data_IF_852207613259
#
_entry.id   IF_852207613259
#
_cell.length_a   1.000
_cell.length_b   1.000
_cell.length_c   1.000
_cell.angle_alpha   90.00
_cell.angle_beta   90.00
_cell.angle_gamma   90.00
#
_symmetry.space_group_name_H-M   'P 1'
#
loop_
_entity.id
_entity.type
_entity.pdbx_description
1 polymer ?
#
# COMPACT_ATOMS: atom_id res chain seq x y z
N UNK A 1 -4.72 2.87 -7.75
CA UNK A 1 -4.17 3.17 -6.50
C UNK A 1 -3.50 4.68 -6.67
N UNK A 2 -4.40 5.18 -5.64
CA UNK A 2 -3.90 7.19 -5.38
C UNK A 2 -2.84 6.77 -4.00
N UNK A 3 -1.58 7.08 -5.12
CA UNK A 3 -0.95 7.27 -4.38
C UNK A 3 -0.72 8.62 -3.88
N UNK A 4 -1.62 9.93 -3.56
CA UNK A 4 -1.52 10.73 -3.01
C UNK A 4 -0.90 11.02 -2.20
N UNK A 5 -0.63 11.91 -1.19
CA UNK A 5 -0.12 12.00 0.15
C UNK A 5 -1.14 12.25 0.99
N UNK A 6 -0.96 11.40 2.13
CA UNK A 6 -2.40 11.67 2.85
C UNK A 6 -1.59 13.14 3.36
N UNK A 7 -2.47 13.90 2.75
CA UNK A 7 -2.98 15.00 3.32
C UNK A 7 -3.74 14.78 4.02
N UNK A 8 -3.65 15.59 5.47
CA UNK A 8 -5.14 15.45 6.25
C UNK A 8 -5.70 16.03 5.80
N UNK A 9 -7.25 15.67 5.56
CA UNK A 9 -8.52 16.27 5.05
C UNK A 9 -9.04 16.10 6.49
N UNK A 10 -10.60 16.91 6.46
CA UNK A 10 -11.09 17.31 7.69
C UNK A 10 -11.89 15.97 7.81
N UNK A 11 -11.92 15.77 9.45
CA UNK A 11 -12.43 14.13 10.07
C UNK A 11 -14.00 13.95 9.46
N UNK A 12 -14.11 14.71 8.26
CA UNK A 12 -15.72 14.07 8.09
C UNK A 12 -15.94 13.73 6.64
N UNK A 13 -14.96 13.28 5.64
CA UNK A 13 -15.07 13.15 4.47
C UNK A 13 -14.71 11.34 4.54
N UNK A 14 -15.32 10.53 4.10
CA UNK A 14 -15.53 9.05 3.40
C UNK A 14 -14.08 9.35 2.34
N UNK A 15 -13.20 9.14 3.10
CA UNK A 15 -11.81 9.48 1.73
C UNK A 15 -11.49 7.73 1.36
N UNK A 16 -12.56 7.98 -0.58
CA UNK A 16 -11.93 6.92 -1.10
C UNK A 16 -10.42 6.60 -1.29
N UNK A 17 -10.21 5.45 -1.81
CA UNK A 17 -8.47 5.28 -2.23
C UNK A 17 -8.84 4.54 -3.63
N UNK A 18 -9.53 4.40 -3.94
CA UNK A 18 -9.82 3.62 -5.82
C UNK A 18 -10.74 4.69 -5.93
N UNK A 19 -10.43 5.04 -7.63
CA UNK A 19 -11.23 5.13 -8.33
C UNK A 19 -12.90 4.62 -8.34
N UNK A 20 -13.82 5.41 -8.64
CA UNK A 20 -15.14 5.28 -8.61
C UNK A 20 -16.12 3.50 -8.97
N UNK A 21 -15.13 3.31 -10.09
CA UNK A 21 -15.05 2.05 -10.78
C UNK A 21 -14.48 1.21 -10.18
N UNK A 22 -13.82 1.35 -8.95
CA UNK A 22 -13.47 0.23 -7.97
C UNK A 22 -14.08 0.10 -6.70
N UNK A 23 -14.93 0.94 -6.86
CA UNK A 23 -15.61 0.53 -5.39
C UNK A 23 -15.70 -0.50 -4.58
N UNK A 24 -16.08 -1.91 -4.83
CA UNK A 24 -16.24 -2.69 -4.65
C UNK A 24 -15.34 -3.14 -4.29
N UNK A 25 -14.12 -3.14 -4.59
CA UNK A 25 -12.74 -3.51 -4.31
C UNK A 25 -12.47 -2.86 -2.62
N UNK A 26 -12.63 -1.52 -2.59
CA UNK A 26 -12.91 -1.01 -1.26
C UNK A 26 -13.33 -1.01 -0.13
N UNK A 27 -14.95 -1.78 -0.73
CA UNK A 27 -15.66 -2.37 0.11
C UNK A 27 -15.11 -3.63 0.93
N UNK A 28 -14.70 -4.50 -0.14
CA UNK A 28 -14.13 -5.94 0.13
C UNK A 28 -13.02 -5.59 0.86
N UNK A 29 -11.87 -5.13 0.62
CA UNK A 29 -10.77 -3.96 1.69
C UNK A 29 -11.28 -3.96 2.94
N UNK A 30 -11.97 -2.99 3.11
CA UNK A 30 -13.39 -2.91 4.75
C UNK A 30 -13.69 -4.08 5.38
N UNK A 31 -14.23 -5.09 4.49
CA UNK A 31 -14.37 -5.92 5.33
C UNK A 31 -12.97 -6.53 5.71
N UNK A 32 -11.85 -7.14 4.99
CA UNK A 32 -10.93 -7.71 5.35
C UNK A 32 -10.36 -7.05 6.11
N UNK A 33 -9.87 -5.97 6.35
CA UNK A 33 -9.69 -4.87 7.98
C UNK A 33 -10.32 -5.17 8.54
N UNK A 34 -11.61 -4.95 8.78
CA UNK A 34 -12.45 -5.27 10.28
C UNK A 34 -11.80 -6.79 10.36
N UNK A 35 -12.83 -7.99 9.40
CA UNK A 35 -11.77 -8.90 10.12
C UNK A 35 -10.70 -9.39 10.79
N UNK A 36 -9.70 -8.59 10.14
CA UNK A 36 -8.34 -8.91 10.62
C UNK A 36 -7.79 -8.12 11.74
N UNK A 37 -8.60 -6.77 11.41
CA UNK A 37 -7.82 -5.83 12.84
C UNK A 37 -8.73 -5.11 13.29
N UNK A 38 -9.94 -5.41 13.70
CA UNK A 38 -11.15 -5.01 14.43
C UNK A 38 -11.95 -6.16 15.57
N UNK A 39 -12.10 -7.54 14.42
CA UNK A 39 -12.75 -8.43 15.07
C UNK A 39 -12.22 -9.37 15.84
N UNK A 40 -10.65 -9.48 15.14
CA UNK A 40 -9.70 -9.98 15.86
C UNK A 40 -8.59 -9.44 16.74
N UNK A 41 -7.95 -9.80 17.90
CA UNK A 41 -7.08 -9.36 19.06
C UNK A 41 -6.03 -9.89 18.54
N UNK A 42 -5.60 -10.83 17.23
CA UNK A 42 -4.49 -11.26 16.78
C UNK A 42 -3.31 -10.19 16.46
N UNK A 43 -3.72 -9.11 15.48
CA UNK A 43 -2.80 -8.29 14.78
C UNK A 43 -3.25 -6.67 15.60
N UNK A 44 -2.69 -6.69 16.80
CA UNK A 44 -3.00 -5.41 17.49
C UNK A 44 -2.12 -3.86 17.05
N UNK A 45 -2.74 -2.93 16.79
CA UNK A 45 -2.22 -1.88 15.86
C UNK A 45 -0.71 -1.83 16.85
N UNK A 46 0.08 -1.55 16.25
CA UNK A 46 1.93 -1.93 15.91
C UNK A 46 2.41 -0.25 16.69
N UNK A 47 1.59 0.81 16.66
CA UNK A 47 2.23 1.84 17.73
C UNK A 47 2.29 2.76 16.05
N UNK A 48 2.97 3.72 16.68
CA UNK A 48 3.00 5.17 15.65
C UNK A 48 4.10 4.57 15.11
N UNK A 49 3.54 5.27 13.67
CA UNK A 49 3.73 5.32 11.99
C UNK A 49 4.91 6.86 11.82
N UNK A 50 6.16 6.67 11.18
CA UNK A 50 6.65 7.80 11.50
C UNK A 50 5.57 9.22 10.19
N UNK A 51 5.52 10.32 10.77
CA UNK A 51 4.58 11.30 10.29
C UNK A 51 5.29 11.19 8.79
N UNK A 52 6.15 11.18 8.00
CA UNK A 52 6.34 11.35 7.09
C UNK A 52 6.27 10.40 5.95
N UNK A 53 6.29 8.93 6.58
CA UNK A 53 5.64 7.73 6.16
C UNK A 53 3.92 7.83 6.22
N UNK A 54 3.80 8.63 7.14
CA UNK A 54 1.98 8.09 7.16
C UNK A 54 1.11 8.45 5.73
N UNK A 55 1.96 9.21 5.38
CA UNK A 55 1.02 9.45 3.90
C UNK A 55 0.77 8.79 2.79
N UNK A 56 1.79 7.32 2.80
CA UNK A 56 2.23 6.34 2.12
C UNK A 56 1.14 4.78 2.62
N UNK A 57 0.22 5.29 3.53
CA UNK A 57 -0.42 4.08 4.36
C UNK A 57 -1.76 4.37 3.78
N UNK A 58 -2.52 3.21 3.72
CA UNK A 58 -3.95 3.15 3.60
C UNK A 58 -4.84 3.14 4.71
N UNK A 59 -6.05 3.67 5.15
CA UNK A 59 -6.52 4.07 5.80
C UNK A 59 -6.73 2.35 6.78
N UNK A 60 -6.67 1.44 5.74
CA UNK A 60 -7.55 -0.29 6.22
C UNK A 60 -5.60 -0.57 6.28
N UNK A 61 -5.10 -0.35 6.32
CA UNK A 61 -3.40 -0.99 6.80
C UNK A 61 -3.17 -1.40 7.61
N UNK A 62 -2.47 -2.93 7.53
CA UNK A 62 -2.34 -4.11 9.01
C UNK A 62 -0.75 -3.52 9.54
N UNK A 63 -0.84 -2.71 10.60
CA UNK A 63 0.23 -2.54 11.02
C UNK A 63 0.07 -2.98 12.70
N UNK A 64 1.60 -4.04 13.13
CA UNK A 64 1.56 -4.82 13.87
C UNK A 64 2.79 -5.03 14.60
N UNK A 65 2.66 -4.99 15.49
CA UNK A 65 4.31 -5.73 16.16
C UNK A 65 3.64 -6.83 17.06
N UNK A 66 4.52 -7.66 16.72
CA UNK A 66 4.56 -9.04 17.45
C UNK A 66 5.69 -9.21 18.14
N UNK A 67 5.11 -9.37 19.73
CA UNK A 67 6.69 -9.64 20.83
C UNK A 67 6.07 -10.72 21.38
N UNK A 68 7.33 -11.73 21.89
CA UNK A 68 7.50 -12.47 23.52
C UNK A 68 7.13 -14.08 22.20
N UNK A 69 6.77 -15.37 23.13
CA UNK A 69 6.90 -16.75 22.02
C UNK A 69 5.83 -16.60 21.43
N UNK A 70 4.69 -16.36 21.39
CA UNK A 70 3.27 -16.52 20.57
C UNK A 70 4.04 -15.90 19.36
N UNK A 71 4.54 -15.43 18.91
CA UNK A 71 4.68 -14.27 17.83
C UNK A 71 4.90 -15.03 16.65
N UNK A 72 5.63 -16.14 16.57
CA UNK A 72 5.85 -16.88 15.69
C UNK A 72 4.36 -17.59 14.80
N UNK A 73 3.81 -18.24 15.97
CA UNK A 73 2.61 -18.95 16.27
C UNK A 73 1.29 -17.51 14.92
N UNK A 74 1.76 -16.56 15.53
CA UNK A 74 0.63 -15.55 15.09
C UNK A 74 1.39 -15.02 13.80
N UNK A 75 2.48 -15.25 13.64
CA UNK A 75 2.79 -14.73 12.15
C UNK A 75 2.25 -16.00 11.48
N UNK A 76 2.62 -17.41 11.12
CA UNK A 76 2.26 -18.69 11.01
C UNK A 76 1.02 -18.41 10.65
N UNK A 77 -0.33 -18.28 11.49
CA UNK A 77 -1.26 -18.02 11.36
C UNK A 77 -1.84 -16.89 10.60
N UNK A 78 -2.15 -15.74 12.13
CA UNK A 78 -3.23 -14.65 11.28
C UNK A 78 -2.61 -14.12 10.42
N UNK A 79 -1.37 -13.47 10.74
CA UNK A 79 -0.38 -12.54 9.22
C UNK A 79 -0.21 -13.17 8.36
N UNK A 80 0.35 -14.57 8.42
CA UNK A 80 -0.37 -15.36 6.80
C UNK A 80 -1.84 -15.63 6.42
N UNK A 81 -2.85 -15.89 6.65
CA UNK A 81 -4.11 -15.17 6.60
C UNK A 81 -4.70 -14.14 6.04
N UNK A 82 -4.48 -13.31 6.65
CA UNK A 82 -4.12 -11.35 6.00
C UNK A 82 -3.68 -11.43 4.90
N UNK A 83 -2.59 -11.81 5.29
CA UNK A 83 -1.18 -11.51 4.04
C UNK A 83 -1.92 -12.58 2.10
N UNK A 84 -2.62 -13.51 2.56
CA UNK A 84 -3.36 -14.15 1.34
C UNK A 84 -4.29 -13.40 0.96
N UNK A 85 -5.64 -13.23 2.16
CA UNK A 85 -6.29 -12.15 2.34
C UNK A 85 -6.10 -11.26 1.02
N UNK A 86 -5.33 -10.16 1.05
CA UNK A 86 -4.88 -8.55 1.01
C UNK A 86 -3.94 -9.10 -0.64
N UNK A 87 -3.48 -10.18 -0.72
CA UNK A 87 -2.92 -10.28 -1.95
C UNK A 87 -3.61 -10.72 -3.12
N UNK A 88 -4.54 -11.91 -2.37
CA UNK A 88 -5.72 -12.21 -3.53
C UNK A 88 -6.87 -10.77 -4.17
N UNK A 89 -7.16 -10.28 -2.78
CA UNK A 89 -7.57 -8.71 -3.60
C UNK A 89 -6.83 -8.38 -4.81
N UNK A 90 -5.67 -7.71 -4.03
CA UNK A 90 -4.83 -6.80 -5.23
C UNK A 90 -5.22 -7.17 -6.29
N UNK A 91 -4.33 -8.87 -6.49
CA UNK A 91 -4.38 -9.65 -7.63
C UNK A 91 -6.02 -9.28 -8.43
N UNK A 92 -6.94 -9.70 -8.24
CA UNK A 92 -8.25 -9.11 -8.46
C UNK A 92 -8.19 -7.98 -9.06
N UNK A 93 -7.89 -7.19 -8.01
CA UNK A 93 -8.24 -5.42 -8.59
C UNK A 93 -7.30 -5.54 -10.23
N UNK A 94 -6.13 -5.83 -9.93
CA UNK A 94 -5.24 -5.75 -11.07
C UNK A 94 -5.66 -6.59 -12.35
N UNK A 95 -6.46 -7.72 -12.14
CA UNK A 95 -7.24 -8.24 -13.33
C UNK A 95 -8.16 -7.63 -13.61
N UNK A 96 -8.89 -6.99 -12.97
CA UNK A 96 -9.90 -6.47 -13.70
C UNK A 96 -9.63 -5.08 -14.09
N UNK A 97 -8.49 -4.02 -13.67
CA UNK A 97 -7.77 -3.20 -13.78
C UNK A 97 -7.28 -3.59 -15.77
N UNK A 98 -6.70 -4.58 -15.77
CA UNK A 98 -6.24 -5.01 -16.75
C UNK A 98 -7.31 -5.21 -17.85
N UNK A 99 -8.35 -5.89 -17.55
CA UNK A 99 -9.68 -6.11 -18.79
C UNK A 99 -10.36 -4.95 -19.42
N UNK A 100 -10.49 -3.73 -17.88
CA UNK A 100 -10.83 -2.41 -18.66
C UNK A 100 -9.86 -1.51 -19.27
N UNK A 101 -8.30 -2.24 -19.27
CA UNK A 101 -7.40 -1.37 -20.04
C UNK A 101 -7.41 -2.07 -21.34
N UNK A 102 -7.82 -3.11 -21.57
CA UNK A 102 -7.09 -4.09 -22.85
C UNK A 102 -9.02 -3.88 -23.36
N UNK A 103 -10.29 -3.74 -23.06
CA UNK A 103 -11.46 -3.59 -23.14
C UNK A 103 -11.39 -2.48 -23.89
N UNK A 104 -10.64 -1.90 -24.36
CA UNK A 104 -11.14 -0.11 -25.22
C UNK A 104 -12.11 0.74 -24.39
N UNK A 105 -11.47 1.84 -24.75
CA UNK A 105 -12.06 3.11 -23.92
C UNK A 105 -13.72 2.95 -23.94
N UNK A 106 -13.96 2.74 -22.54
CA UNK A 106 -15.79 2.41 -22.64
C UNK A 106 -16.26 4.45 -23.42
N UNK A 107 -16.92 4.66 -24.37
CA UNK A 107 -17.64 5.88 -25.25
C UNK A 107 -17.92 6.78 -23.96
N UNK A 108 -17.92 6.24 -22.86
CA UNK A 108 -18.80 7.45 -21.59
C UNK A 108 -18.03 7.96 -20.70
N UNK A 109 -16.27 8.26 -21.26
CA UNK A 109 -15.43 8.36 -19.98
C UNK A 109 -15.06 9.95 -20.49
N UNK A 110 -14.75 11.01 -19.51
CA UNK A 110 -14.04 11.80 -19.92
C UNK A 110 -12.53 11.90 -20.12
N UNK A 111 -11.63 11.76 -21.74
CA UNK A 111 -10.46 11.43 -21.83
C UNK A 111 -9.74 12.41 -21.01
N UNK A 112 -10.13 14.11 -20.96
CA UNK A 112 -9.33 14.45 -19.87
C UNK A 112 -9.34 14.08 -18.43
N UNK A 113 -10.66 13.58 -17.92
CA UNK A 113 -10.45 13.14 -16.52
C UNK A 113 -9.46 11.87 -16.45
N UNK A 114 -9.51 10.97 -17.22
CA UNK A 114 -8.64 9.87 -17.18
C UNK A 114 -7.12 10.35 -17.34
N UNK A 115 -6.53 11.16 -18.40
CA UNK A 115 -5.17 11.35 -17.91
C UNK A 115 -5.11 12.19 -16.71
N UNK A 116 -5.74 13.18 -16.07
CA UNK A 116 -5.31 13.14 -15.00
C UNK A 116 -5.31 12.40 -13.73
N UNK A 117 -5.84 11.80 -13.84
CA UNK A 117 -6.36 10.44 -12.92
C UNK A 117 -4.43 9.72 -13.09
N UNK A 118 -4.25 9.59 -14.63
CA UNK A 118 -2.89 8.81 -14.78
C UNK A 118 -1.82 9.32 -14.48
N UNK A 119 -1.87 10.87 -14.51
CA UNK A 119 -0.62 11.81 -14.12
C UNK A 119 -0.35 11.41 -12.50
N UNK A 120 -2.11 11.92 -12.00
CA UNK A 120 -1.94 11.88 -10.62
C UNK A 120 -1.27 10.21 -9.85
N UNK A 121 -1.65 9.42 -10.32
CA UNK A 121 -0.79 8.57 -10.09
C UNK A 121 0.46 8.15 -10.22
N UNK A 122 1.33 8.36 -11.82
CA UNK A 122 2.36 8.36 -11.78
C UNK A 122 3.02 9.34 -10.88
N UNK A 123 2.61 10.75 -10.72
CA UNK A 123 3.20 11.60 -9.53
C UNK A 123 3.29 10.97 -7.77
N UNK A 124 2.05 10.24 -7.67
CA UNK A 124 2.51 9.75 -6.31
C UNK A 124 3.33 8.59 -6.32
N UNK A 125 3.25 7.59 -7.32
CA UNK A 125 4.27 6.37 -8.03
C UNK A 125 5.57 7.07 -7.56
N UNK A 126 6.25 8.04 -8.27
CA UNK A 126 7.16 8.77 -8.18
C UNK A 126 8.25 9.23 -6.88
N UNK A 127 6.94 9.90 -6.40
CA UNK A 127 7.14 10.33 -4.93
C UNK A 127 7.28 9.40 -3.76
N UNK A 128 6.62 8.21 -3.51
CA UNK A 128 6.76 7.16 -3.03
C UNK A 128 8.08 6.52 -2.96
N UNK A 129 8.29 5.89 -4.48
CA UNK A 129 9.58 5.83 -4.68
C UNK A 129 10.92 6.02 -4.06
N UNK A 130 11.08 7.52 -4.52
CA UNK A 130 11.87 8.93 -4.02
C UNK A 130 11.78 9.02 -2.27
N UNK A 131 10.93 9.05 -1.55
CA UNK A 131 10.81 8.73 0.13
C UNK A 131 11.27 7.50 0.11
N UNK A 132 10.91 6.23 -0.17
CA UNK A 132 11.42 5.01 0.55
C UNK A 132 12.85 4.66 -0.51
N UNK A 133 13.89 5.08 -1.66
CA UNK A 133 15.07 5.34 -1.52
C UNK A 133 15.51 6.68 -0.75
N UNK A 134 15.29 7.02 -0.19
CA UNK A 134 15.79 8.26 0.82
C UNK A 134 15.37 7.48 2.25
N UNK A 135 14.51 6.80 2.71
CA UNK A 135 13.87 6.90 4.13
C UNK A 135 13.89 5.75 4.26
N UNK A 136 14.53 4.08 3.94
CA UNK A 136 13.89 2.87 3.74
C UNK A 136 14.56 2.29 5.25
N UNK A 137 13.43 1.94 6.34
CA UNK A 137 14.36 1.68 7.63
C UNK A 137 15.53 0.53 7.30
N UNK A 138 15.26 -0.38 6.28
CA UNK A 138 16.45 -1.69 6.19
C UNK A 138 17.55 -0.92 6.25
N UNK A 139 17.89 0.27 5.50
CA UNK A 139 19.24 0.71 5.28
C UNK A 139 20.07 0.57 6.02
N UNK A 140 20.11 0.75 7.84
CA UNK A 140 21.04 0.67 8.85
C UNK A 140 21.64 -0.67 8.20
N UNK A 141 20.64 -1.93 8.70
CA UNK A 141 20.99 -3.31 8.37
C UNK A 141 21.38 -3.65 7.53
N UNK A 142 21.17 -3.04 6.18
CA UNK A 142 21.62 -3.68 5.04
C UNK A 142 23.48 -2.81 4.75
N UNK A 143 23.46 -1.78 5.43
CA UNK A 143 24.76 -1.28 5.48
C UNK A 143 25.99 -2.09 6.48
N UNK A 144 25.24 -2.32 7.51
CA UNK A 144 25.95 -3.24 8.63
C UNK A 144 26.15 -4.66 8.22
N UNK A 145 25.28 -5.47 7.20
CA UNK A 145 25.72 -7.13 6.64
C UNK A 145 26.53 -6.91 5.00
N UNK A 146 26.15 -5.51 4.80
CA UNK A 146 26.99 -5.89 2.98
C UNK A 146 27.65 -4.74 2.61
N UNK A 147 27.12 -3.69 3.46
CA UNK A 147 28.34 -2.46 3.11
C UNK A 147 27.97 -1.36 2.46
N UNK A 148 28.25 -0.04 2.59
CA UNK A 148 27.43 0.94 1.67
C UNK A 148 27.43 1.06 -0.01
N UNK A 149 28.49 1.01 -0.48
CA UNK A 149 28.09 0.50 -2.15
C UNK A 149 27.00 -0.74 -2.50
N UNK A 150 27.57 -1.15 -1.92
CA UNK A 150 26.53 -2.16 -2.01
C UNK A 150 25.08 -1.75 -1.82
N UNK A 151 24.41 -1.64 -0.31
CA UNK A 151 23.30 -1.05 -0.06
C UNK A 151 22.89 0.38 -1.06
N UNK A 152 23.75 0.58 -1.02
CA UNK A 152 22.91 2.31 -2.02
C UNK A 152 22.87 1.47 -3.47
N UNK A 153 23.27 0.69 -4.39
CA UNK A 153 22.83 0.16 -5.24
C UNK A 153 22.09 -0.88 -5.29
N UNK A 154 21.73 -1.53 -4.21
CA UNK A 154 19.94 -2.36 -4.17
C UNK A 154 19.36 -0.87 -3.84
N UNK A 155 19.44 -0.34 -2.87
CA UNK A 155 18.46 0.51 -3.08
C UNK A 155 17.86 1.33 -4.25
N UNK A 156 18.81 1.59 -4.99
CA UNK A 156 18.56 2.73 -6.23
C UNK A 156 18.17 1.90 -7.38
N UNK A 157 18.92 0.44 -7.61
CA UNK A 157 18.74 -0.36 -8.73
C UNK A 157 17.94 -1.11 -8.72
N UNK A 158 17.21 -1.35 -8.15
CA UNK A 158 16.66 -2.62 -7.45
C UNK A 158 15.23 -2.63 -6.59
N UNK A 159 15.34 -2.06 -5.54
CA UNK A 159 14.44 -1.80 -4.92
C UNK A 159 13.27 -0.48 -5.24
N UNK A 160 13.94 0.19 -5.53
CA UNK A 160 12.90 1.55 -5.68
C UNK A 160 14.12 2.59 -7.06
N UNK A 161 13.50 1.60 -8.05
CA UNK A 161 14.25 2.15 -9.37
C UNK A 161 13.08 3.60 -10.04
N UNK A 162 13.99 4.48 -10.94
CA UNK A 162 13.27 5.48 -11.24
C UNK A 162 12.35 5.33 -12.69
N UNK A 163 10.97 5.58 -12.20
CA UNK A 163 9.99 5.73 -13.80
C UNK A 163 9.30 6.85 -13.81
#
# INVERSE_FOLDING_TARGET
>A
IDFHPLTPLPETEERRVLPERYIDFESLLEGLHRRHCIESDKLPWGGDIPPQAQRYFSPRAVWTRLLGPEALGTVQGAVWSAYQDYLDLYLELMLQAKRDTEGGPDDSHDAEEEEEAMKGALEGQRSYLEYRRANDPARPMLKSLYGEEWTERLIEEVLFQHI
#
